data_IF_160728585711
#
_entry.id   IF_160728585711
#
_cell.length_a   1.000
_cell.length_b   1.000
_cell.length_c   1.000
_cell.angle_alpha   90.00
_cell.angle_beta   90.00
_cell.angle_gamma   90.00
#
_symmetry.space_group_name_H-M   'P 1'
#
loop_
_entity.id
_entity.type
_entity.pdbx_description
1 polymer ?
#
# COMPACT_ATOMS: atom_id res chain seq x y z
N UNK A 1 21.45 0.57 -2.48
CA UNK A 1 20.04 0.23 -2.34
C UNK A 1 18.96 1.39 -2.11
N UNK A 2 17.81 1.46 -3.25
CA UNK A 2 16.81 2.40 -3.46
C UNK A 2 16.36 3.01 -4.43
N UNK A 3 15.73 2.39 -4.86
CA UNK A 3 15.06 2.09 -6.44
C UNK A 3 13.62 3.01 -6.24
N UNK A 4 13.51 3.52 -4.87
CA UNK A 4 12.27 4.82 -4.89
C UNK A 4 12.06 5.35 -3.60
N UNK A 5 11.95 6.52 -3.38
CA UNK A 5 11.57 7.74 -2.89
C UNK A 5 10.69 7.53 -1.30
N UNK A 6 10.96 7.16 -0.30
CA UNK A 6 10.26 6.79 0.69
C UNK A 6 10.01 8.00 2.10
N UNK A 7 8.59 8.19 2.36
CA UNK A 7 8.65 9.65 2.83
C UNK A 7 7.43 9.66 4.00
N UNK A 8 7.54 9.92 5.00
CA UNK A 8 6.26 9.21 5.64
C UNK A 8 5.91 11.23 6.24
N UNK A 9 5.02 11.57 5.90
CA UNK A 9 3.96 13.17 6.36
C UNK A 9 2.64 12.84 5.77
N UNK A 10 1.96 13.83 6.26
CA UNK A 10 0.45 14.11 6.19
C UNK A 10 -0.07 13.99 4.66
N UNK A 11 -0.58 13.43 4.61
CA UNK A 11 -1.63 12.93 2.86
C UNK A 11 -3.15 13.77 3.07
N UNK A 12 -3.52 14.38 1.86
CA UNK A 12 -4.76 14.83 2.35
C UNK A 12 -5.55 13.95 1.09
N UNK A 13 -7.22 14.25 1.18
CA UNK A 13 -7.59 13.91 -0.11
C UNK A 13 -7.39 14.77 -1.19
N UNK A 14 -8.07 16.16 -0.80
CA UNK A 14 -7.24 16.93 -2.18
C UNK A 14 -6.22 16.32 -3.12
N UNK A 15 -5.32 15.99 -2.78
CA UNK A 15 -3.81 15.57 -3.06
C UNK A 15 -3.98 14.16 -3.71
N UNK A 16 -4.62 13.45 -3.16
CA UNK A 16 -4.99 12.08 -3.61
C UNK A 16 -6.27 12.40 -4.73
N UNK A 17 -6.91 12.87 -4.87
CA UNK A 17 -8.23 13.29 -5.81
C UNK A 17 -7.30 14.04 -6.77
N UNK A 18 -6.49 15.04 -6.98
CA UNK A 18 -5.65 15.15 -8.25
C UNK A 18 -4.82 14.14 -8.30
N UNK A 19 -4.45 13.75 -7.81
CA UNK A 19 -3.63 12.17 -8.46
C UNK A 19 -3.88 11.18 -8.94
N UNK A 20 -5.23 11.19 -8.65
CA UNK A 20 -5.75 9.60 -8.89
C UNK A 20 -6.55 10.53 -10.32
N UNK A 21 -6.37 11.76 -10.65
CA UNK A 21 -7.09 12.15 -11.86
C UNK A 21 -5.77 12.59 -12.74
N UNK A 22 -4.74 12.85 -12.06
CA UNK A 22 -3.80 13.19 -12.90
C UNK A 22 -3.19 11.85 -13.38
N UNK A 23 -3.23 10.82 -12.94
CA UNK A 23 -2.50 8.87 -13.26
C UNK A 23 -1.56 8.87 -12.29
N UNK A 24 -1.02 9.53 -11.91
CA UNK A 24 0.30 9.56 -10.65
C UNK A 24 -0.18 8.10 -8.88
N UNK A 25 -1.38 7.73 -9.23
CA UNK A 25 -1.54 6.66 -7.82
C UNK A 25 -1.02 5.88 -9.17
N UNK A 26 -0.02 4.48 -8.52
CA UNK A 26 -0.33 2.98 -8.93
C UNK A 26 -1.02 2.49 -7.93
N UNK A 27 -0.90 2.76 -6.48
CA UNK A 27 -1.19 1.38 -5.85
C UNK A 27 -1.56 2.27 -4.12
N UNK A 28 -2.84 1.86 -4.24
CA UNK A 28 -2.93 1.90 -2.61
C UNK A 28 -3.16 0.73 -1.52
N UNK A 29 -2.69 0.33 -0.66
CA UNK A 29 -2.97 -0.57 0.34
C UNK A 29 -2.66 -0.37 1.67
N UNK A 30 -3.55 -0.81 2.67
CA UNK A 30 -3.17 -0.94 4.18
C UNK A 30 -2.53 -1.64 4.75
N UNK A 31 -1.64 -1.57 5.67
CA UNK A 31 -0.88 -2.61 6.04
C UNK A 31 -1.12 -2.88 8.14
N UNK A 32 -1.02 -4.41 8.31
CA UNK A 32 -1.25 -4.54 9.74
C UNK A 32 -1.47 -5.89 9.79
N UNK A 33 -0.99 -6.09 11.28
CA UNK A 33 -1.20 -7.36 11.78
C UNK A 33 -1.82 -8.62 10.94
N UNK A 34 -3.22 -8.07 11.48
CA UNK A 34 -3.88 -8.81 10.61
C UNK A 34 -4.06 -9.14 9.42
N UNK A 35 -3.21 -8.58 7.94
CA UNK A 35 -3.33 -8.89 6.79
C UNK A 35 -2.41 -8.54 6.09
N UNK A 36 -1.33 -8.50 6.66
CA UNK A 36 0.13 -7.86 6.75
C UNK A 36 -0.06 -7.28 5.71
N UNK A 37 -0.31 -6.75 4.46
CA UNK A 37 -1.35 -5.69 3.21
C UNK A 37 -2.32 -6.08 2.73
N UNK A 38 -3.19 -5.00 2.71
CA UNK A 38 -4.55 -4.78 1.62
C UNK A 38 -4.76 -3.94 1.25
N UNK A 39 -5.23 -4.10 -0.22
CA UNK A 39 -5.38 -3.53 -1.38
C UNK A 39 -6.40 -2.53 -1.69
N UNK A 40 -6.54 -1.55 -1.92
CA UNK A 40 -7.60 -0.37 -1.81
C UNK A 40 -8.21 -0.27 -3.27
N UNK A 41 -9.33 -1.07 -3.77
CA UNK A 41 -9.49 -0.66 -5.23
C UNK A 41 -10.31 0.70 -5.33
N UNK A 42 -11.26 0.95 -4.35
CA UNK A 42 -12.35 2.54 -3.97
C UNK A 42 -11.96 2.77 -3.06
N UNK A 43 -12.21 4.37 -3.35
CA UNK A 43 -12.65 5.16 -2.29
C UNK A 43 -13.81 6.14 -2.41
N UNK A 44 -14.93 5.57 -1.78
CA UNK A 44 -16.04 6.08 -1.92
C UNK A 44 -15.64 7.88 -0.93
N UNK A 45 -15.88 9.10 -1.47
CA UNK A 45 -15.93 10.22 -0.84
C UNK A 45 -16.55 11.15 -0.97
N UNK A 46 -16.86 11.83 0.53
CA UNK A 46 -18.12 12.64 0.78
C UNK A 46 -17.54 14.34 0.83
N UNK A 47 -17.70 15.59 -0.20
CA UNK A 47 -17.51 16.12 0.15
C UNK A 47 -18.11 17.62 -0.06
N UNK A 48 -18.46 18.59 0.47
CA UNK A 48 -19.60 19.49 0.50
C UNK A 48 -21.35 19.39 -0.23
N UNK A 49 -21.68 17.59 0.33
CA UNK A 49 -22.67 17.35 0.36
C UNK A 49 -22.81 16.40 -1.58
N UNK A 50 -21.33 16.28 -2.44
CA UNK A 50 -21.70 15.58 -3.13
C UNK A 50 -20.49 14.47 -2.80
N UNK A 51 -20.73 13.47 -3.53
CA UNK A 51 -20.40 12.14 -3.56
C UNK A 51 -19.39 11.63 -4.72
N UNK A 52 -18.35 11.36 -4.49
CA UNK A 52 -17.24 11.13 -5.59
C UNK A 52 -16.82 10.13 -5.42
N UNK A 53 -16.33 9.11 -6.52
CA UNK A 53 -16.25 7.68 -6.30
C UNK A 53 -14.60 7.58 -6.82
N UNK A 54 -13.55 7.80 -5.94
CA UNK A 54 -12.39 7.12 -6.65
C UNK A 54 -11.91 6.16 -6.80
N UNK A 55 -11.27 5.90 -8.00
CA UNK A 55 -10.67 4.45 -8.27
C UNK A 55 -9.45 4.29 -8.55
N UNK A 56 -9.05 3.51 -7.44
CA UNK A 56 -7.27 3.48 -7.18
C UNK A 56 -7.43 2.41 -8.44
N UNK A 57 -6.14 2.47 -9.21
CA UNK A 57 -6.05 1.55 -9.88
C UNK A 57 -4.67 0.59 -9.59
N UNK A 58 -5.20 -0.97 -10.28
CA UNK A 58 -4.51 -1.93 -9.44
C UNK A 58 -3.59 -2.27 -10.23
N UNK A 59 -1.98 -2.65 -9.75
CA UNK A 59 -0.97 -2.76 -10.27
C UNK A 59 -0.31 -4.20 -10.75
N UNK A 60 0.28 -4.94 -12.19
CA UNK A 60 0.74 -5.96 -11.97
C UNK A 60 1.37 -6.23 -10.92
N UNK A 61 0.93 -7.90 -10.68
CA UNK A 61 1.85 -8.70 -8.94
C UNK A 61 2.97 -8.55 -9.48
N UNK A 62 3.74 -8.11 -10.57
CA UNK A 62 5.27 -8.09 -11.01
C UNK A 62 6.11 -6.84 -10.11
N UNK A 63 5.34 -5.68 -10.55
CA UNK A 63 5.53 -4.64 -10.07
C UNK A 63 4.96 -3.63 -9.34
N UNK A 64 4.56 -4.40 -8.73
CA UNK A 64 3.29 -4.13 -7.44
C UNK A 64 4.39 -4.18 -6.18
N UNK A 65 4.15 -3.26 -5.18
CA UNK A 65 5.17 -2.84 -4.08
C UNK A 65 4.34 -3.62 -2.99
N UNK A 66 3.10 -3.58 -2.65
CA UNK A 66 2.12 -4.73 -1.80
C UNK A 66 2.89 -5.97 -2.13
N UNK A 67 2.65 -6.58 -2.88
CA UNK A 67 3.29 -7.76 -3.35
C UNK A 67 4.61 -8.18 -2.86
N UNK A 68 5.32 -7.70 -2.99
CA UNK A 68 6.92 -7.39 -2.83
C UNK A 68 6.97 -7.10 -1.12
N UNK A 69 6.21 -6.76 -0.65
CA UNK A 69 6.00 -6.58 1.20
C UNK A 69 5.26 -8.05 1.29
N UNK A 70 4.54 -8.00 1.16
CA UNK A 70 3.58 -9.38 1.41
C UNK A 70 4.11 -10.79 1.18
N UNK A 71 5.17 -10.64 0.40
CA UNK A 71 5.66 -12.33 0.30
C UNK A 71 7.08 -11.93 1.29
N UNK A 72 7.82 -11.24 1.16
CA UNK A 72 8.68 -10.53 2.35
C UNK A 72 8.44 -11.14 3.63
N UNK A 73 7.44 -10.54 4.02
CA UNK A 73 6.92 -10.36 5.53
C UNK A 73 6.60 -11.59 5.87
N UNK A 74 6.35 -12.11 5.28
CA UNK A 74 5.51 -13.54 4.91
C UNK A 74 6.39 -14.65 4.93
N UNK A 75 7.60 -14.22 4.01
CA UNK A 75 8.86 -15.17 4.12
C UNK A 75 9.33 -15.30 5.18
N UNK A 76 9.75 -13.71 6.23
CA UNK A 76 10.05 -14.10 7.18
C UNK A 76 9.30 -14.76 8.07
N UNK A 77 8.10 -14.34 8.80
CA UNK A 77 7.18 -14.96 9.46
C UNK A 77 6.98 -16.27 9.46
N UNK A 78 7.14 -17.17 8.68
CA UNK A 78 7.51 -18.25 8.16
C UNK A 78 9.26 -19.29 7.98
N UNK A 79 9.83 -18.07 8.53
CA UNK A 79 11.07 -18.67 8.26
C UNK A 79 11.91 -19.15 7.22
N UNK A 80 11.36 -18.77 5.67
CA UNK A 80 11.26 -19.14 4.56
C UNK A 80 12.64 -17.73 4.17
N UNK A 81 12.75 -16.93 4.85
CA UNK A 81 13.75 -15.56 4.61
C UNK A 81 14.16 -15.05 5.78
N UNK A 82 15.68 -15.80 6.59
CA UNK A 82 16.11 -15.32 7.55
C UNK A 82 16.24 -14.02 7.93
N UNK A 83 15.74 -13.55 9.08
CA UNK A 83 15.58 -12.30 9.56
C UNK A 83 15.90 -12.29 10.93
N UNK A 84 16.88 -12.91 12.11
CA UNK A 84 16.70 -13.05 13.04
C UNK A 84 16.18 -12.05 14.11
N UNK A 85 16.69 -10.58 13.65
CA UNK A 85 16.24 -9.48 14.13
C UNK A 85 14.67 -9.27 14.11
N UNK A 86 14.01 -9.86 13.52
CA UNK A 86 12.82 -9.48 13.18
C UNK A 86 11.47 -10.53 13.71
N UNK A 87 12.39 -11.50 14.25
CA UNK A 87 11.75 -12.95 14.37
C UNK A 87 12.29 -13.52 15.74
N UNK A 88 11.28 -13.80 16.51
CA UNK A 88 11.62 -14.58 17.90
C UNK A 88 10.90 -16.47 17.64
N UNK A 89 12.16 -17.14 17.83
CA UNK A 89 11.83 -18.43 18.39
C UNK A 89 11.17 -18.55 19.53
N UNK A 90 9.97 -19.38 19.76
CA UNK A 90 9.31 -19.62 21.01
C UNK A 90 9.36 -21.06 21.17
#
# INVERSE_FOLDING_TARGET
MGGIKVTERDYTMNELRKAVKEKRVYEMFGAGTAVIVIPVDTILYECNGQSEKLQVPMMDSEKSIMQKVYKTIQGIQYGQISRPQWTVEI
#
